data_IF_728668137578
#
_entry.id   IF_728668137578
#
_cell.length_a   1.000
_cell.length_b   1.000
_cell.length_c   1.000
_cell.angle_alpha   90.00
_cell.angle_beta   90.00
_cell.angle_gamma   90.00
#
_symmetry.space_group_name_H-M   'P 1'
#
loop_
_entity.id
_entity.type
_entity.pdbx_description
1 polymer ?
#
# COMPACT_ATOMS: atom_id res chain seq x y z
N UNK A 1 14.42 -43.83 44.72
CA UNK A 1 13.44 -43.30 43.52
C UNK A 1 12.94 -41.81 43.35
N UNK A 2 13.85 -41.05 42.51
CA UNK A 2 14.49 -41.63 40.90
C UNK A 2 14.89 -40.58 40.03
N UNK A 3 16.27 -40.67 39.69
CA UNK A 3 17.38 -40.29 39.49
C UNK A 3 17.68 -38.92 38.98
N UNK A 4 18.50 -38.32 39.33
CA UNK A 4 19.05 -37.27 38.73
C UNK A 4 20.28 -37.54 37.01
N UNK A 5 19.45 -37.17 35.98
CA UNK A 5 20.45 -37.86 34.97
C UNK A 5 21.56 -36.48 34.22
N UNK A 6 22.83 -36.47 34.96
CA UNK A 6 23.77 -35.71 34.61
C UNK A 6 24.02 -35.74 32.61
N UNK A 7 23.95 -35.22 32.04
CA UNK A 7 24.05 -35.23 30.55
C UNK A 7 25.63 -34.22 30.20
N UNK A 8 26.67 -34.96 30.23
CA UNK A 8 27.97 -34.15 29.97
C UNK A 8 28.17 -34.29 28.57
N UNK A 9 28.07 -33.11 27.58
CA UNK A 9 28.26 -33.01 26.29
C UNK A 9 29.53 -32.56 26.35
N UNK A 10 30.34 -33.44 25.73
CA UNK A 10 32.05 -33.00 26.00
C UNK A 10 32.04 -32.14 24.80
N UNK A 11 31.97 -30.51 24.99
CA UNK A 11 32.71 -29.59 23.86
C UNK A 11 34.48 -30.35 23.22
N UNK A 12 33.87 -30.73 21.94
CA UNK A 12 35.16 -30.38 21.52
C UNK A 12 35.73 -29.04 20.87
N UNK A 13 36.78 -28.54 20.60
CA UNK A 13 37.40 -27.29 19.99
C UNK A 13 36.89 -27.20 18.49
N UNK A 14 36.63 -26.39 18.40
CA UNK A 14 36.47 -25.66 16.67
C UNK A 14 38.10 -25.29 16.54
N UNK A 15 38.94 -25.87 15.49
CA UNK A 15 39.81 -25.30 15.24
C UNK A 15 39.88 -24.44 14.17
N UNK A 16 40.03 -22.98 15.08
CA UNK A 16 40.35 -22.11 13.90
C UNK A 16 40.81 -21.39 12.65
N UNK A 17 41.94 -22.70 12.47
CA UNK A 17 42.88 -22.85 11.89
C UNK A 17 42.18 -22.74 9.57
N UNK A 18 40.83 -22.68 9.86
CA UNK A 18 40.02 -23.18 8.76
C UNK A 18 38.74 -21.63 8.54
N UNK A 19 39.11 -20.69 9.14
CA UNK A 19 38.12 -19.02 9.35
C UNK A 19 39.10 -18.44 8.27
N UNK A 20 40.42 -18.65 7.86
CA UNK A 20 41.20 -17.63 7.91
C UNK A 20 41.42 -17.52 6.26
N UNK A 21 40.99 -18.49 5.16
CA UNK A 21 40.68 -18.03 4.24
C UNK A 21 39.28 -17.85 3.19
N UNK A 22 38.61 -17.58 4.10
CA UNK A 22 37.66 -16.10 3.28
C UNK A 22 37.77 -14.62 3.42
N UNK A 23 39.13 -14.17 3.82
CA UNK A 23 39.63 -12.78 4.20
C UNK A 23 40.04 -12.05 3.04
N UNK A 24 40.22 -12.68 1.78
CA UNK A 24 41.89 -12.28 0.93
C UNK A 24 41.04 -12.17 -0.49
N UNK A 25 39.13 -12.28 -0.22
CA UNK A 25 38.61 -11.93 -1.39
C UNK A 25 37.66 -10.26 -1.56
N UNK A 26 38.94 -9.21 -0.93
CA UNK A 26 39.08 -7.92 -1.56
C UNK A 26 40.31 -7.08 -1.63
N UNK A 27 40.43 -6.98 -3.10
CA UNK A 27 40.76 -6.22 -4.12
C UNK A 27 41.59 -6.97 -5.20
N UNK A 28 40.46 -6.56 -6.79
CA UNK A 28 40.94 -6.72 -8.17
C UNK A 28 41.58 -5.38 -8.11
N UNK A 29 42.65 -5.42 -8.98
CA UNK A 29 43.26 -3.86 -9.28
C UNK A 29 42.53 -3.98 -10.66
N UNK A 30 42.63 -2.68 -11.32
CA UNK A 30 41.71 -2.19 -12.41
C UNK A 30 41.55 -2.22 -13.61
N UNK A 31 40.79 -3.00 -14.58
CA UNK A 31 41.04 -3.64 -15.68
C UNK A 31 40.54 -4.96 -16.14
N UNK A 32 39.23 -5.38 -16.11
CA UNK A 32 39.02 -6.37 -16.77
C UNK A 32 37.17 -6.42 -16.45
N UNK A 33 36.42 -7.08 -17.26
CA UNK A 33 34.77 -6.29 -16.96
C UNK A 33 33.71 -7.71 -16.45
N UNK A 34 33.21 -7.12 -15.48
CA UNK A 34 31.91 -7.93 -15.38
C UNK A 34 31.78 -9.11 -14.33
N UNK A 35 30.83 -8.63 -13.24
CA UNK A 35 30.56 -10.08 -12.55
C UNK A 35 29.21 -10.67 -13.68
N UNK A 36 29.39 -12.04 -13.22
CA UNK A 36 28.58 -12.97 -13.92
C UNK A 36 27.12 -12.77 -13.52
N UNK A 37 25.81 -12.36 -14.90
CA UNK A 37 24.60 -13.02 -14.18
C UNK A 37 23.86 -13.25 -13.67
N UNK A 38 22.78 -13.79 -13.00
CA UNK A 38 22.11 -14.42 -12.33
C UNK A 38 22.06 -15.88 -12.48
N UNK A 39 22.07 -15.98 -13.86
CA UNK A 39 22.09 -17.34 -14.34
C UNK A 39 22.85 -18.35 -13.80
N UNK A 40 23.95 -17.55 -13.52
CA UNK A 40 25.75 -18.52 -13.66
C UNK A 40 26.05 -18.85 -12.21
N UNK A 41 25.02 -17.78 -11.00
CA UNK A 41 25.17 -18.20 -9.58
C UNK A 41 24.87 -19.11 -9.28
N UNK A 42 23.32 -19.80 -10.18
CA UNK A 42 22.44 -20.73 -9.52
C UNK A 42 23.01 -22.14 -9.86
N UNK A 43 24.00 -22.10 -11.01
CA UNK A 43 25.03 -23.07 -11.52
C UNK A 43 25.76 -23.60 -10.61
N UNK A 44 26.78 -22.73 -9.83
CA UNK A 44 27.72 -22.60 -8.97
C UNK A 44 26.72 -23.85 -7.83
N UNK A 45 25.69 -23.25 -6.72
CA UNK A 45 24.93 -23.46 -5.83
C UNK A 45 24.94 -24.89 -6.02
N UNK A 46 23.88 -25.38 -7.21
CA UNK A 46 23.61 -26.85 -7.12
C UNK A 46 25.02 -27.83 -7.69
N UNK A 47 25.88 -27.06 -8.28
CA UNK A 47 27.42 -27.42 -8.42
C UNK A 47 28.24 -28.01 -7.25
N UNK A 48 27.98 -27.15 -6.15
CA UNK A 48 28.46 -27.63 -5.14
C UNK A 48 27.40 -28.30 -3.98
N UNK A 49 26.42 -28.09 -4.07
CA UNK A 49 25.57 -29.07 -3.09
C UNK A 49 25.89 -30.55 -3.63
N UNK A 50 26.33 -30.27 -4.82
CA UNK A 50 26.33 -32.06 -5.40
C UNK A 50 27.63 -32.79 -4.92
N UNK A 51 28.51 -31.67 -4.66
CA UNK A 51 29.98 -32.00 -4.26
C UNK A 51 30.10 -32.38 -3.48
N UNK A 52 29.87 -31.32 -2.14
CA UNK A 52 29.60 -31.80 -0.78
C UNK A 52 28.60 -32.96 -0.36
N UNK A 53 27.66 -33.71 -1.37
CA UNK A 53 27.05 -34.67 -0.65
C UNK A 53 28.28 -35.65 -1.20
N UNK A 54 28.62 -35.58 -2.50
CA UNK A 54 29.52 -36.27 -2.73
C UNK A 54 30.82 -36.75 -2.12
N UNK A 55 31.76 -35.64 -1.21
CA UNK A 55 32.72 -35.70 -0.88
C UNK A 55 32.56 -35.97 0.93
N UNK A 56 31.37 -36.13 1.18
CA UNK A 56 30.98 -36.05 2.71
C UNK A 56 30.82 -37.68 3.02
N UNK A 57 30.75 -38.83 2.45
CA UNK A 57 30.75 -40.07 2.93
C UNK A 57 29.58 -40.62 3.68
N UNK A 58 29.02 -39.72 3.57
CA UNK A 58 27.36 -40.35 4.20
C UNK A 58 26.34 -40.70 3.31
N UNK A 59 25.64 -42.14 3.31
CA UNK A 59 24.65 -42.74 2.69
C UNK A 59 24.61 -42.92 0.83
N UNK A 60 25.12 -43.98 0.74
CA UNK A 60 25.52 -44.17 -0.34
C UNK A 60 23.88 -45.05 -1.02
N UNK A 61 22.91 -45.04 -0.35
CA UNK A 61 21.80 -45.98 -0.31
C UNK A 61 20.87 -44.82 -1.19
N UNK A 62 20.96 -42.97 -1.36
CA UNK A 62 20.05 -42.32 -1.66
C UNK A 62 20.40 -41.91 -3.07
N UNK A 63 21.55 -42.77 -3.79
CA UNK A 63 21.64 -42.57 -5.11
C UNK A 63 21.19 -43.39 -6.06
N UNK A 64 20.32 -44.22 -5.51
CA UNK A 64 19.65 -45.51 -7.06
C UNK A 64 18.54 -44.84 -7.18
N UNK A 65 17.10 -43.71 -6.40
CA UNK A 65 16.37 -43.72 -6.73
C UNK A 65 16.52 -41.97 -7.79
N UNK A 66 17.62 -41.48 -8.02
CA UNK A 66 17.37 -40.55 -8.82
C UNK A 66 17.76 -40.80 -10.80
N UNK A 67 16.90 -41.47 -11.32
CA UNK A 67 16.85 -41.48 -12.94
C UNK A 67 17.93 -40.07 -13.40
N UNK A 68 18.50 -40.57 -14.68
CA UNK A 68 19.02 -39.16 -15.41
C UNK A 68 18.33 -38.08 -15.86
N UNK A 69 19.25 -36.99 -15.02
CA UNK A 69 18.57 -35.80 -15.51
C UNK A 69 18.69 -35.56 -17.03
N UNK A 70 17.06 -35.22 -17.06
CA UNK A 70 16.74 -34.94 -18.54
C UNK A 70 16.86 -33.25 -18.76
N UNK A 71 17.74 -33.31 -19.40
CA UNK A 71 17.81 -31.53 -19.85
C UNK A 71 17.43 -30.59 -19.55
N UNK A 72 17.97 -29.00 -19.63
CA UNK A 72 17.55 -27.53 -19.01
C UNK A 72 16.10 -28.09 -18.73
N UNK A 73 15.10 -27.40 -17.94
CA UNK A 73 14.42 -27.45 -17.26
C UNK A 73 14.04 -25.91 -17.65
N UNK A 74 13.41 -25.68 -18.69
CA UNK A 74 13.03 -24.48 -19.26
C UNK A 74 12.09 -24.12 -18.30
N UNK A 75 12.57 -23.23 -16.93
CA UNK A 75 11.16 -22.60 -16.29
C UNK A 75 10.86 -20.98 -16.76
N UNK A 76 9.82 -21.47 -17.50
CA UNK A 76 9.03 -20.42 -18.40
C UNK A 76 8.95 -19.30 -16.93
N UNK A 77 9.57 -18.57 -16.83
CA UNK A 77 8.71 -16.90 -15.63
C UNK A 77 7.64 -16.82 -16.37
N UNK A 78 6.88 -17.77 -15.16
CA UNK A 78 5.47 -16.93 -16.00
C UNK A 78 4.93 -16.06 -15.63
N UNK A 79 4.96 -14.95 -16.81
CA UNK A 79 4.52 -13.21 -16.71
C UNK A 79 3.12 -13.23 -15.76
N UNK A 80 3.15 -12.86 -14.95
CA UNK A 80 2.18 -12.06 -13.80
C UNK A 80 1.09 -11.38 -15.07
N UNK A 81 -0.21 -11.91 -15.30
CA UNK A 81 -1.44 -11.26 -15.86
C UNK A 81 -0.81 -9.74 -15.65
N UNK A 82 -1.51 -8.65 -16.45
CA UNK A 82 -1.37 -7.61 -16.63
C UNK A 82 -2.71 -6.88 -16.56
N UNK A 83 -3.46 -6.23 -15.97
CA UNK A 83 -4.77 -5.57 -16.19
C UNK A 83 -5.50 -6.54 -15.73
N UNK A 84 -5.46 -7.05 -15.12
CA UNK A 84 -6.42 -8.09 -14.29
C UNK A 84 -7.18 -7.81 -12.77
N UNK A 85 -8.45 -8.00 -13.10
CA UNK A 85 -9.03 -7.81 -12.09
C UNK A 85 -9.74 -9.41 -11.47
N UNK A 86 -9.41 -10.42 -10.86
CA UNK A 86 -9.31 -11.64 -10.06
C UNK A 86 -10.58 -11.82 -9.31
N UNK A 87 -11.41 -12.73 -9.55
CA UNK A 87 -12.64 -13.70 -8.69
C UNK A 87 -11.75 -14.52 -7.84
N UNK A 88 -11.33 -14.30 -7.03
CA UNK A 88 -9.88 -14.72 -6.12
C UNK A 88 -9.64 -14.46 -4.50
N UNK A 89 -9.97 -15.19 -3.61
CA UNK A 89 -8.71 -14.66 -2.46
C UNK A 89 -7.82 -14.26 -2.83
N UNK A 90 -7.89 -12.96 -2.46
CA UNK A 90 -5.84 -12.08 -2.26
C UNK A 90 -4.91 -13.18 -2.13
N UNK A 91 -4.88 -13.85 -1.15
CA UNK A 91 -3.59 -14.73 -0.48
C UNK A 91 -3.32 -15.68 -0.97
N UNK A 92 -4.28 -16.46 -1.69
CA UNK A 92 -4.19 -17.45 -2.60
C UNK A 92 -4.05 -17.03 -4.33
N UNK A 93 -4.94 -16.01 -4.88
CA UNK A 93 -3.93 -15.55 -6.00
C UNK A 93 -2.92 -14.83 -5.78
N UNK A 94 -2.45 -14.37 -4.73
CA UNK A 94 -0.96 -13.45 -4.81
C UNK A 94 -0.13 -14.70 -4.70
N UNK A 95 -0.60 -15.99 -4.11
CA UNK A 95 0.54 -17.09 -4.14
C UNK A 95 1.29 -17.62 -5.27
N UNK A 96 -0.01 -17.81 -6.23
CA UNK A 96 0.27 -17.91 -8.02
C UNK A 96 1.13 -16.78 -8.67
N UNK A 97 1.52 -15.75 -8.20
CA UNK A 97 1.78 -14.99 -8.76
C UNK A 97 3.83 -14.70 -8.19
N UNK A 98 4.38 -14.20 -9.11
CA UNK A 98 5.67 -14.34 -9.18
C UNK A 98 6.42 -13.39 -7.57
N UNK A 99 7.05 -13.76 -6.75
CA UNK A 99 7.51 -12.73 -5.91
C UNK A 99 8.50 -11.51 -6.86
N UNK A 100 8.12 -10.93 -6.02
CA UNK A 100 9.03 -9.27 -6.42
C UNK A 100 8.84 -8.41 -8.27
N UNK A 101 7.20 -8.92 -8.25
CA UNK A 101 6.76 -8.62 -9.53
C UNK A 101 6.27 -7.32 -9.80
N UNK A 102 5.66 -6.66 -8.56
CA UNK A 102 4.54 -5.67 -8.20
C UNK A 102 5.72 -4.19 -7.78
N UNK A 103 5.37 -3.35 -8.42
CA UNK A 103 5.93 -2.19 -8.07
C UNK A 103 5.25 -1.22 -6.80
N UNK A 104 3.51 -1.43 -6.54
CA UNK A 104 3.20 -0.40 -5.68
C UNK A 104 1.96 -1.56 -5.79
N UNK A 105 1.80 -1.76 -4.37
CA UNK A 105 0.46 -2.02 -3.36
C UNK A 105 -0.48 -0.82 -2.42
N UNK A 106 -2.07 -1.29 -2.94
CA UNK A 106 -2.62 -0.53 -1.97
C UNK A 106 -3.79 -1.17 -1.51
N UNK A 107 -3.83 -1.59 -0.02
CA UNK A 107 -5.01 -1.99 0.17
C UNK A 107 -5.76 -1.75 1.48
N UNK A 108 -7.03 -1.61 1.05
CA UNK A 108 -8.22 -0.92 2.01
C UNK A 108 -9.18 -2.27 2.19
N UNK A 109 -8.57 -3.27 3.28
CA UNK A 109 -8.90 -4.20 3.82
C UNK A 109 -10.79 -3.62 4.33
N UNK A 110 -11.03 -4.87 4.90
CA UNK A 110 -12.53 -5.22 6.00
C UNK A 110 -11.97 -4.26 7.03
N UNK A 111 -12.43 -3.49 7.84
CA UNK A 111 -12.05 -2.57 9.11
C UNK A 111 -12.50 -3.69 10.13
N UNK A 112 -13.03 -4.86 9.96
CA UNK A 112 -13.91 -5.36 11.39
C UNK A 112 -14.91 -4.55 11.94
N UNK A 113 -15.69 -3.89 11.24
CA UNK A 113 -16.60 -2.89 12.81
C UNK A 113 -17.77 -3.00 12.40
N UNK A 114 -18.16 -4.54 11.57
CA UNK A 114 -19.32 -4.58 11.79
C UNK A 114 -19.88 -4.27 10.00
N UNK A 115 -19.30 -3.98 9.15
CA UNK A 115 -19.77 -3.90 7.75
C UNK A 115 -20.56 -4.42 6.98
N UNK A 116 -21.65 -4.18 6.55
CA UNK A 116 -22.43 -5.45 5.75
C UNK A 116 -21.66 -5.46 3.85
N UNK A 117 -20.53 -6.68 4.13
CA UNK A 117 -20.66 -7.35 2.85
C UNK A 117 -21.38 -8.05 2.12
N UNK A 118 -21.80 -8.43 1.04
CA UNK A 118 -22.19 -9.20 0.14
C UNK A 118 -21.84 -10.69 0.78
N UNK A 119 -20.11 -11.23 0.80
CA UNK A 119 -19.60 -12.53 0.96
C UNK A 119 -19.26 -12.79 2.18
N UNK A 120 -18.98 -11.43 2.46
CA UNK A 120 -17.78 -11.11 3.98
C UNK A 120 -18.12 -11.12 5.38
N UNK A 121 -17.88 -11.33 6.25
CA UNK A 121 -18.57 -10.94 7.41
C UNK A 121 -17.62 -10.46 8.11
N UNK A 122 -17.83 -8.85 8.34
CA UNK A 122 -17.14 -7.66 8.88
C UNK A 122 -17.12 -8.09 10.19
N UNK A 123 -17.24 -9.07 10.97
CA UNK A 123 -17.12 -9.43 12.41
C UNK A 123 -16.36 -10.53 13.44
N UNK A 124 -15.29 -10.76 12.43
CA UNK A 124 -14.13 -11.65 13.00
C UNK A 124 -13.55 -11.35 14.30
N UNK A 125 -13.48 -12.40 15.29
CA UNK A 125 -12.73 -12.44 16.52
C UNK A 125 -11.49 -11.51 16.11
N UNK A 126 -11.20 -10.72 17.34
CA UNK A 126 -9.84 -9.78 16.76
C UNK A 126 -8.62 -10.87 16.51
N UNK A 127 -8.30 -11.78 17.41
CA UNK A 127 -6.66 -12.74 16.76
C UNK A 127 -7.24 -13.26 15.70
N UNK A 128 -8.23 -14.19 15.28
CA UNK A 128 -8.55 -14.78 13.87
C UNK A 128 -8.57 -13.06 12.71
N UNK A 129 -8.75 -12.26 13.14
CA UNK A 129 -8.53 -10.92 12.34
C UNK A 129 -7.32 -10.64 12.01
N UNK A 130 -6.41 -10.71 13.02
CA UNK A 130 -4.74 -9.99 13.37
C UNK A 130 -4.30 -11.15 12.21
N UNK A 131 -4.50 -12.39 12.96
CA UNK A 131 -3.85 -13.58 11.95
C UNK A 131 -4.17 -13.46 10.16
N UNK A 132 -5.26 -13.22 9.98
CA UNK A 132 -5.39 -13.10 8.85
C UNK A 132 -5.04 -11.93 7.90
N UNK A 133 -4.91 -10.67 8.91
CA UNK A 133 -4.17 -9.67 8.56
C UNK A 133 -2.54 -10.01 8.19
N UNK A 134 -2.27 -10.43 9.11
CA UNK A 134 -0.45 -10.91 9.27
C UNK A 134 -0.38 -11.65 7.57
N UNK A 135 -0.96 -12.68 7.28
CA UNK A 135 -1.23 -13.27 6.17
C UNK A 135 -1.08 -12.78 4.95
N UNK A 136 -2.41 -12.00 4.91
CA UNK A 136 -2.16 -10.80 3.40
C UNK A 136 -1.17 -10.30 3.06
N UNK A 137 -0.69 -9.25 4.60
CA UNK A 137 0.32 -8.49 4.59
C UNK A 137 1.90 -9.24 3.88
N UNK A 138 1.74 -10.20 5.03
CA UNK A 138 2.99 -11.20 3.82
C UNK A 138 3.13 -11.35 2.20
N UNK A 139 1.82 -11.99 2.51
CA UNK A 139 1.23 -11.82 0.86
C UNK A 139 1.94 -10.58 -0.10
N UNK A 140 2.23 -9.76 0.23
CA UNK A 140 2.00 -8.29 -0.16
C UNK A 140 3.40 -7.89 -0.49
N UNK A 141 4.19 -8.34 0.83
CA UNK A 141 5.26 -8.01 0.95
C UNK A 141 6.17 -9.29 -0.14
N UNK A 142 5.81 -10.34 0.01
CA UNK A 142 6.69 -11.52 -1.13
C UNK A 142 6.18 -11.00 -2.74
N UNK A 143 5.16 -10.45 -2.55
CA UNK A 143 4.87 -9.80 -4.36
C UNK A 143 5.04 -8.57 -4.62
N UNK A 144 5.51 -8.15 -3.52
CA UNK A 144 6.42 -6.65 -4.10
C UNK A 144 8.08 -6.90 -4.18
N UNK A 145 7.95 -5.78 -5.32
CA UNK A 145 9.77 -5.70 -5.65
C UNK A 145 10.45 -5.47 -4.38
N UNK A 146 12.29 -5.35 -4.49
CA UNK A 146 12.76 -5.08 -3.35
C UNK A 146 12.78 -3.69 -2.95
N UNK A 147 12.49 -2.53 -3.97
CA UNK A 147 12.01 -1.11 -3.98
C UNK A 147 10.44 -0.71 -4.11
N UNK A 148 10.04 -1.64 -4.07
CA UNK A 148 8.22 -1.63 -3.97
C UNK A 148 7.94 -1.05 -2.93
N UNK A 149 6.45 -0.28 -2.62
CA UNK A 149 5.90 0.74 -2.04
C UNK A 149 4.43 0.10 -1.80
N UNK A 150 4.36 -0.16 -0.16
CA UNK A 150 3.23 -0.57 0.10
C UNK A 150 1.93 0.48 0.86
N UNK A 151 1.23 1.38 0.43
CA UNK A 151 0.22 1.42 0.98
C UNK A 151 -1.42 0.55 2.16
N UNK A 152 -1.66 1.64 3.21
CA UNK A 152 -2.59 0.37 3.62
C UNK A 152 -3.19 1.40 4.50
N UNK A 153 -4.66 1.53 4.18
CA UNK A 153 -5.90 2.27 4.48
C UNK A 153 -6.36 0.91 5.85
N UNK A 154 -6.58 1.68 7.16
CA UNK A 154 -7.37 1.07 8.01
C UNK A 154 -8.32 2.12 8.86
N UNK A 155 -9.25 1.56 9.69
CA UNK A 155 -9.72 2.27 11.02
C UNK A 155 -9.29 2.33 12.22
N UNK A 156 -9.90 3.24 13.08
CA UNK A 156 -9.19 3.27 14.41
C UNK A 156 -9.08 2.07 15.22
N UNK A 157 -9.88 0.83 15.29
CA UNK A 157 -9.49 -0.09 15.88
C UNK A 157 -8.85 -1.29 15.58
N UNK A 158 -7.79 -1.30 15.05
CA UNK A 158 -6.81 -1.83 14.45
C UNK A 158 -5.53 -1.32 13.50
N UNK A 159 -5.21 -0.09 13.78
CA UNK A 159 -4.58 0.78 13.09
C UNK A 159 -2.84 0.55 13.93
N UNK A 160 -3.07 0.11 14.80
CA UNK A 160 -1.84 0.21 15.45
C UNK A 160 -1.06 -1.31 15.44
N UNK A 161 -1.71 -2.08 15.16
CA UNK A 161 -1.75 -3.49 15.42
C UNK A 161 -1.12 -3.94 13.70
N UNK A 162 -2.08 -3.35 12.92
CA UNK A 162 -1.63 -3.30 11.71
C UNK A 162 -0.04 -2.85 10.89
N UNK A 163 0.07 -1.87 11.68
CA UNK A 163 1.23 -1.10 11.76
C UNK A 163 2.76 -1.89 12.23
N UNK A 164 2.48 -2.47 13.14
CA UNK A 164 3.11 -3.37 14.19
C UNK A 164 3.43 -4.41 13.31
N UNK A 165 2.18 -5.05 12.60
CA UNK A 165 2.36 -6.70 12.75
C UNK A 165 3.34 -6.51 10.59
N UNK A 166 2.93 -5.22 9.66
CA UNK A 166 3.87 -5.26 9.14
C UNK A 166 5.29 -4.67 8.98
N UNK A 167 5.15 -4.18 10.12
CA UNK A 167 7.18 -3.82 11.00
C UNK A 167 7.49 -5.15 10.94
N UNK A 168 7.03 -5.97 11.67
CA UNK A 168 7.57 -7.47 11.80
C UNK A 168 7.62 -8.30 10.80
N UNK A 169 6.44 -8.31 9.97
CA UNK A 169 6.95 -8.58 8.53
C UNK A 169 8.52 -7.88 7.63
N UNK A 170 8.51 -7.06 7.64
CA UNK A 170 9.73 -6.56 7.39
C UNK A 170 9.81 -4.80 6.64
N UNK A 171 8.48 -4.78 6.72
CA UNK A 171 8.19 -3.60 5.91
C UNK A 171 8.52 -2.08 6.79
N UNK A 172 9.29 -1.05 6.23
CA UNK A 172 10.14 0.08 7.11
C UNK A 172 8.60 1.33 6.90
N UNK A 173 8.27 1.80 8.23
CA UNK A 173 6.95 2.61 7.70
C UNK A 173 7.97 3.93 7.62
N UNK A 174 7.52 4.91 6.21
CA UNK A 174 7.98 6.20 5.90
C UNK A 174 7.01 7.21 6.47
N UNK A 175 5.78 6.75 6.81
CA UNK A 175 4.79 7.95 6.96
C UNK A 175 3.11 7.29 7.83
N UNK A 176 2.76 7.68 8.62
CA UNK A 176 1.04 7.23 9.26
C UNK A 176 0.59 8.49 8.85
N UNK A 177 -0.32 8.69 7.55
CA UNK A 177 -1.24 9.63 7.00
C UNK A 177 -2.36 9.72 7.72
N UNK A 178 -2.98 10.40 8.31
CA UNK A 178 -4.35 10.85 8.91
C UNK A 178 -5.08 11.06 7.63
N UNK A 179 -6.04 10.73 7.14
CA UNK A 179 -7.23 11.40 6.35
C UNK A 179 -8.23 11.45 6.66
N UNK A 180 -8.70 12.54 7.13
CA UNK A 180 -10.02 13.12 7.67
C UNK A 180 -11.09 13.43 6.48
N UNK A 181 -12.39 13.11 6.93
CA UNK A 181 -13.58 13.27 6.35
C UNK A 181 -14.85 14.22 6.91
N UNK A 182 -15.07 14.73 6.32
CA UNK A 182 -16.21 15.41 7.09
C UNK A 182 -17.60 14.88 7.87
N UNK A 183 -18.44 14.24 6.93
CA UNK A 183 -19.25 13.48 7.00
C UNK A 183 -18.30 12.11 8.29
N UNK A 184 -18.77 12.25 9.65
CA UNK A 184 -17.58 11.53 10.55
C UNK A 184 -19.15 10.59 11.01
N UNK A 185 -18.95 9.46 11.66
CA UNK A 185 -20.17 8.69 12.03
C UNK A 185 -20.37 9.26 14.04
N UNK A 186 -21.65 9.44 13.96
CA UNK A 186 -21.92 10.01 15.35
C UNK A 186 -21.67 8.88 16.12
N UNK A 187 -20.73 9.59 17.64
CA UNK A 187 -21.10 8.68 18.84
C UNK A 187 -21.42 8.44 19.79
N UNK A 188 -21.89 7.90 20.23
CA UNK A 188 -22.81 8.36 21.89
C UNK A 188 -22.20 8.23 23.04
N UNK A 189 -20.66 7.25 23.30
CA UNK A 189 -19.98 7.41 24.09
C UNK A 189 -18.17 7.68 23.99
N UNK A 190 -17.90 8.32 22.85
CA UNK A 190 -16.42 8.66 22.13
C UNK A 190 -16.25 10.01 21.58
N UNK A 191 -15.50 10.35 21.18
CA UNK A 191 -15.62 11.72 20.41
C UNK A 191 -16.44 11.05 18.62
N UNK A 192 -16.37 12.13 18.00
CA UNK A 192 -17.19 11.24 16.30
C UNK A 192 -15.95 10.96 15.69
N UNK A 193 -16.06 9.91 15.28
CA UNK A 193 -15.38 9.69 14.04
C UNK A 193 -15.32 10.33 13.19
N UNK A 194 -14.28 10.81 12.35
CA UNK A 194 -13.60 11.98 11.38
C UNK A 194 -12.54 11.81 10.51
N UNK A 195 -12.14 10.61 10.45
CA UNK A 195 -10.65 9.87 9.89
C UNK A 195 -10.85 8.90 9.71
N UNK A 196 -9.69 8.38 8.90
CA UNK A 196 -8.72 7.07 8.82
C UNK A 196 -7.83 7.50 8.40
N UNK A 197 -6.85 6.06 8.95
CA UNK A 197 -5.49 5.85 8.86
C UNK A 197 -4.91 5.24 7.39
N UNK A 198 -3.67 6.03 6.78
CA UNK A 198 -3.29 5.61 5.74
C UNK A 198 -2.02 5.23 5.92
N UNK A 199 -1.44 4.21 5.90
CA UNK A 199 0.02 3.87 6.30
C UNK A 199 1.00 3.66 4.99
N UNK A 200 1.85 4.64 5.01
CA UNK A 200 3.13 4.38 4.32
C UNK A 200 4.28 3.55 4.45
N UNK A 201 4.17 2.45 3.82
CA UNK A 201 5.47 1.56 4.18
C UNK A 201 6.35 1.33 2.68
N UNK A 202 7.88 0.71 3.14
CA UNK A 202 8.46 0.60 1.78
C UNK A 202 9.48 -0.35 2.39
N UNK A 203 10.06 -1.39 1.50
CA UNK A 203 10.51 -2.12 1.42
C UNK A 203 12.49 -2.20 1.91
N UNK A 204 12.67 -1.18 1.27
CA UNK A 204 14.07 -0.43 1.74
C UNK A 204 14.00 1.06 1.95
N UNK A 205 14.72 1.32 2.93
CA UNK A 205 14.69 3.09 3.31
C UNK A 205 15.28 3.78 2.74
N UNK A 206 16.44 3.36 1.70
CA UNK A 206 17.22 3.62 0.43
C UNK A 206 16.81 3.67 -1.06
N UNK A 207 16.38 2.65 -1.25
CA UNK A 207 15.50 2.27 -2.68
C UNK A 207 14.13 1.91 -2.47
N UNK A 208 13.45 3.26 -2.79
CA UNK A 208 11.77 3.24 -3.91
C UNK A 208 11.92 4.35 -4.09
N UNK A 209 10.77 4.02 -4.69
CA UNK A 209 9.88 4.96 -6.11
C UNK A 209 9.43 6.03 -5.34
N UNK A 210 9.63 7.19 -5.36
CA UNK A 210 9.19 8.51 -4.58
C UNK A 210 9.81 10.05 -5.26
N UNK A 211 8.46 10.05 -6.36
CA UNK A 211 8.16 11.26 -7.69
C UNK A 211 8.65 12.71 -6.40
N UNK A 212 9.34 12.81 -5.93
CA UNK A 212 9.27 14.48 -5.42
C UNK A 212 9.42 15.45 -6.28
N UNK A 213 9.99 15.03 -7.31
CA UNK A 213 10.50 15.89 -8.27
C UNK A 213 9.73 16.71 -8.75
N UNK A 214 8.47 15.93 -9.18
CA UNK A 214 7.77 15.80 -9.99
C UNK A 214 6.54 17.36 -9.33
N UNK A 215 6.90 18.44 -10.77
CA UNK A 215 6.27 19.70 -10.20
C UNK A 215 4.16 19.16 -10.10
N UNK A 216 3.99 18.03 -10.09
CA UNK A 216 2.51 17.83 -10.09
C UNK A 216 2.05 17.51 -9.32
N UNK A 217 3.39 16.84 -7.94
CA UNK A 217 3.23 15.70 -6.82
C UNK A 217 3.85 17.07 -5.70
N UNK A 218 4.01 18.52 -6.00
CA UNK A 218 4.64 19.42 -5.17
C UNK A 218 3.06 20.15 -4.78
N UNK A 219 3.34 20.68 -3.97
CA UNK A 219 2.37 22.15 -3.53
C UNK A 219 3.25 23.51 -3.03
N UNK A 220 2.69 24.64 -3.61
CA UNK A 220 3.24 25.94 -2.98
C UNK A 220 3.32 25.89 -1.62
N UNK A 221 4.49 26.21 -0.91
CA UNK A 221 5.06 26.45 0.19
C UNK A 221 4.66 28.33 0.76
N UNK A 222 4.27 27.85 2.52
CA UNK A 222 4.02 29.56 2.77
C UNK A 222 5.31 30.06 2.55
N UNK A 223 6.49 30.06 2.73
CA UNK A 223 8.09 30.62 2.51
C UNK A 223 7.97 31.07 0.57
N UNK A 224 7.33 30.16 0.17
CA UNK A 224 7.28 31.01 -1.38
C UNK A 224 6.04 32.15 -1.29
N UNK A 225 4.54 32.05 -0.71
CA UNK A 225 3.78 32.65 -0.74
C UNK A 225 3.36 34.07 0.32
N UNK A 226 4.15 33.71 1.27
CA UNK A 226 3.86 34.55 2.70
C UNK A 226 5.18 35.19 2.91
N UNK A 227 6.40 34.61 2.85
CA UNK A 227 7.51 35.03 3.73
C UNK A 227 8.47 35.69 2.13
N UNK A 228 8.67 35.35 1.28
CA UNK A 228 9.37 35.59 0.00
C UNK A 228 10.82 34.96 0.53
N UNK A 229 11.13 34.13 1.65
CA UNK A 229 12.04 33.50 1.86
C UNK A 229 13.09 32.60 0.57
N UNK A 230 14.23 33.47 0.28
CA UNK A 230 15.24 33.04 -0.81
C UNK A 230 15.65 30.78 -0.34
N UNK A 231 15.14 30.80 0.78
CA UNK A 231 15.43 29.13 0.95
C UNK A 231 14.11 28.15 0.32
N UNK A 232 13.52 28.97 -0.03
CA UNK A 232 12.13 28.60 -0.40
C UNK A 232 12.54 27.85 -1.73
N UNK A 233 11.89 25.96 -1.75
CA UNK A 233 11.96 25.35 -3.21
C UNK A 233 11.21 25.76 -4.27
N UNK A 234 11.98 26.19 -5.33
CA UNK A 234 11.08 26.55 -6.44
C UNK A 234 10.00 26.12 -6.90
N UNK A 235 10.26 24.63 -7.10
CA UNK A 235 9.45 23.27 -7.52
C UNK A 235 8.32 23.52 -6.32
N UNK A 236 8.22 23.60 -5.06
CA UNK A 236 7.43 23.85 -4.01
C UNK A 236 7.65 22.98 -3.34
N UNK A 237 6.82 22.49 -2.56
CA UNK A 237 7.77 21.59 -1.44
C UNK A 237 6.12 20.21 -1.09
N UNK A 238 7.14 19.19 -0.76
CA UNK A 238 6.06 18.13 -0.30
C UNK A 238 5.15 18.47 0.26
N UNK A 239 3.94 18.16 0.01
CA UNK A 239 2.51 18.31 1.16
C UNK A 239 2.90 17.30 2.29
N UNK A 240 2.25 17.91 3.38
CA UNK A 240 2.01 16.80 4.83
C UNK A 240 1.61 16.01 4.78
N UNK A 241 2.09 14.92 6.02
CA UNK A 241 1.11 13.87 6.73
C UNK A 241 -0.11 13.99 7.05
N UNK A 242 -0.66 15.30 7.61
CA UNK A 242 -2.33 15.51 7.90
C UNK A 242 -2.82 15.59 6.74
N UNK A 243 -3.66 15.10 6.25
CA UNK A 243 -4.82 15.22 5.09
C UNK A 243 -5.84 16.12 5.55
N UNK A 244 -6.36 17.25 5.63
CA UNK A 244 -7.23 18.16 6.31
C UNK A 244 -7.99 18.51 5.00
N UNK A 245 -9.14 18.94 5.37
CA UNK A 245 -10.22 19.91 4.40
C UNK A 245 -10.99 20.84 5.03
N UNK A 246 -10.97 22.54 3.36
CA UNK A 246 -11.64 23.42 4.09
C UNK A 246 -13.26 23.37 3.34
N UNK A 247 -13.54 24.41 3.70
CA UNK A 247 -15.12 24.56 2.76
C UNK A 247 -14.76 26.05 2.09
N UNK A 248 -15.61 26.77 0.99
CA UNK A 248 -15.47 27.26 -0.06
C UNK A 248 -16.47 28.85 0.15
N UNK A 249 -15.78 29.41 -0.68
CA UNK A 249 -16.04 30.93 -1.22
C UNK A 249 -17.53 31.33 -0.79
N UNK A 250 -18.20 30.69 -0.46
CA UNK A 250 -19.78 31.55 -0.11
C UNK A 250 -19.96 31.75 1.10
N UNK A 251 -19.29 32.99 1.97
CA UNK A 251 -19.29 33.36 3.06
C UNK A 251 -19.48 34.84 3.68
N UNK A 252 -19.38 36.01 2.36
CA UNK A 252 -19.18 36.93 2.98
C UNK A 252 -20.02 37.89 3.32
N UNK A 253 -21.23 37.72 3.56
CA UNK A 253 -22.66 38.98 3.65
C UNK A 253 -23.14 38.78 4.72
N UNK A 254 -23.34 37.80 5.95
CA UNK A 254 -23.91 37.86 7.08
C UNK A 254 -23.55 37.02 8.18
N UNK A 255 -22.74 37.92 8.95
CA UNK A 255 -22.51 37.48 10.27
C UNK A 255 -23.55 38.48 11.10
N UNK A 256 -24.09 37.29 12.02
CA UNK A 256 -24.94 38.15 13.40
C UNK A 256 -24.77 37.15 14.29
N UNK A 257 -23.84 37.18 15.50
CA UNK A 257 -24.27 36.83 16.86
C UNK A 257 -25.40 35.18 16.72
N UNK A 258 -24.11 34.10 16.54
CA UNK A 258 -24.55 33.21 17.40
C UNK A 258 -23.58 31.93 17.79
N UNK A 259 -22.79 32.10 18.98
CA UNK A 259 -21.86 31.54 19.10
C UNK A 259 -21.72 30.11 19.19
N UNK A 260 -22.01 29.09 18.40
CA UNK A 260 -21.90 27.66 18.26
C UNK A 260 -20.16 27.28 17.41
N UNK A 261 -18.67 27.35 17.57
CA UNK A 261 -18.49 27.33 16.56
C UNK A 261 -17.70 25.91 17.24
N UNK A 262 -18.26 24.70 16.52
CA UNK A 262 -17.82 23.39 16.42
C UNK A 262 -16.56 22.33 15.26
N UNK A 263 -15.91 23.32 14.85
CA UNK A 263 -15.02 22.89 14.22
C UNK A 263 -13.83 23.93 13.73
N UNK A 264 -12.39 23.36 13.31
CA UNK A 264 -11.36 24.39 13.29
C UNK A 264 -11.31 24.91 11.74
N UNK A 265 -12.04 24.44 10.78
CA UNK A 265 -12.08 24.63 9.30
C UNK A 265 -13.59 25.94 9.73
N UNK A 266 -14.43 26.43 10.34
CA UNK A 266 -15.17 27.12 10.86
C UNK A 266 -15.11 28.71 11.13
N UNK A 267 -13.30 28.89 11.36
CA UNK A 267 -12.36 30.33 11.61
C UNK A 267 -11.95 30.33 10.49
N UNK A 268 -12.54 31.58 10.39
CA UNK A 268 -12.17 32.69 9.51
C UNK A 268 -10.41 32.33 9.08
N UNK A 269 -9.66 33.07 10.21
CA UNK A 269 -8.20 32.68 10.61
C UNK A 269 -7.57 31.56 10.82
N UNK A 270 -7.78 30.38 10.68
CA UNK A 270 -7.09 29.13 11.01
C UNK A 270 -6.18 27.90 9.80
N UNK A 271 -7.17 27.88 8.83
CA UNK A 271 -6.65 26.82 7.91
C UNK A 271 -7.23 27.43 6.62
N UNK A 272 -6.11 27.61 5.36
CA UNK A 272 -6.32 28.52 4.40
C UNK A 272 -5.92 27.69 3.11
N UNK A 273 -6.38 27.42 1.95
CA UNK A 273 -5.75 26.45 0.72
C UNK A 273 -4.50 26.78 0.38
N UNK A 274 -3.85 27.54 1.07
CA UNK A 274 -2.09 27.88 0.85
C UNK A 274 -1.31 26.70 1.28
N UNK A 275 -1.89 26.67 3.07
CA UNK A 275 -1.47 25.43 4.22
C UNK A 275 -0.71 24.67 3.58
N UNK A 276 0.12 23.94 4.18
CA UNK A 276 1.00 22.28 4.18
C UNK A 276 0.15 21.34 4.05
N UNK A 277 -1.19 21.51 4.22
CA UNK A 277 -2.24 19.79 4.69
C UNK A 277 -2.83 19.18 3.77
N UNK A 278 -3.24 18.49 3.26
CA UNK A 278 -3.68 17.54 1.98
C UNK A 278 -5.26 17.29 1.93
N UNK A 279 -5.95 17.37 0.93
CA UNK A 279 -7.44 17.52 1.22
C UNK A 279 -7.96 16.53 0.39
N UNK A 280 -9.05 15.75 0.91
CA UNK A 280 -9.50 14.51 0.03
C UNK A 280 -10.67 14.30 1.28
N UNK A 281 -12.18 14.30 0.05
CA UNK A 281 -13.28 14.31 0.65
C UNK A 281 -13.64 12.84 0.63
N UNK A 282 -14.18 12.11 1.48
CA UNK A 282 -15.22 11.12 1.29
C UNK A 282 -16.00 11.22 -0.07
N UNK A 283 -16.16 9.86 -0.85
CA UNK A 283 -17.23 9.84 -1.55
C UNK A 283 -18.11 9.52 -1.25
N UNK A 284 -18.92 10.86 -1.37
CA UNK A 284 -20.94 10.58 -1.23
C UNK A 284 -21.49 10.30 -1.76
N UNK A 285 -22.91 9.85 -1.27
CA UNK A 285 -23.79 9.38 -2.40
C UNK A 285 -23.95 10.23 -3.34
N UNK A 286 -24.13 11.68 -3.47
CA UNK A 286 -24.24 12.65 -4.43
C UNK A 286 -23.14 12.43 -5.48
N UNK A 287 -21.57 11.93 -5.11
CA UNK A 287 -20.91 12.63 -5.94
C UNK A 287 -20.72 11.76 -7.34
N UNK A 288 -19.98 12.58 -8.08
CA UNK A 288 -19.88 11.73 -10.01
C UNK A 288 -19.54 10.49 -9.52
N UNK A 289 -18.25 10.39 -9.07
CA UNK A 289 -17.37 9.13 -9.21
C UNK A 289 -17.81 8.26 -8.14
N UNK A 290 -18.99 8.21 -7.62
CA UNK A 290 -20.03 7.99 -6.37
C UNK A 290 -20.24 5.78 -7.24
N UNK A 291 -19.92 5.15 -7.25
CA UNK A 291 -20.68 3.50 -7.92
C UNK A 291 -21.64 3.47 -6.45
N UNK A 292 -22.71 3.24 -7.36
CA UNK A 292 -24.34 2.88 -6.29
C UNK A 292 -23.84 2.10 -5.38
N UNK A 293 -23.05 0.64 -5.72
CA UNK A 293 -23.03 -0.78 -5.36
C UNK A 293 -22.02 -0.44 -3.94
N UNK A 294 -20.92 0.29 -4.13
CA UNK A 294 -19.87 -0.18 -2.29
C UNK A 294 -20.46 1.12 -2.42
N UNK A 295 -20.57 0.49 -0.59
CA UNK A 295 -20.53 2.15 0.34
C UNK A 295 -19.57 2.88 0.73
N UNK A 296 -18.28 2.17 0.84
CA UNK A 296 -16.79 2.90 1.34
C UNK A 296 -16.36 2.59 0.14
N UNK A 297 -16.76 3.42 -1.03
CA UNK A 297 -15.54 3.73 -2.17
C UNK A 297 -14.68 4.54 -2.25
N UNK A 298 -13.16 4.48 -2.14
CA UNK A 298 -12.14 5.27 -1.82
C UNK A 298 -12.32 6.53 -3.05
N UNK A 299 -11.84 7.92 -2.90
CA UNK A 299 -11.74 8.86 -3.91
C UNK A 299 -10.36 8.61 -4.77
N UNK A 300 -10.96 9.01 -6.42
CA UNK A 300 -10.10 9.06 -6.53
C UNK A 300 -8.80 9.58 -6.77
N UNK A 301 -8.94 10.97 -6.58
CA UNK A 301 -7.77 11.91 -6.27
C UNK A 301 -6.90 11.54 -5.19
N UNK A 302 -7.22 10.69 -4.08
CA UNK A 302 -6.54 10.18 -3.16
C UNK A 302 -5.81 9.16 -3.29
N UNK A 303 -5.97 8.21 -4.72
CA UNK A 303 -5.48 6.83 -4.81
C UNK A 303 -4.56 7.26 -5.96
N UNK A 304 -5.04 8.91 -7.07
CA UNK A 304 -4.08 9.06 -8.15
C UNK A 304 -2.67 9.47 -7.41
N UNK A 305 -2.94 10.44 -6.05
CA UNK A 305 -1.73 10.96 -5.76
C UNK A 305 -0.58 10.25 -5.23
N UNK A 306 -1.18 8.76 -4.19
CA UNK A 306 -0.33 7.66 -4.19
C UNK A 306 0.62 6.95 -5.29
N UNK A 307 -0.66 6.87 -6.38
CA UNK A 307 0.45 6.00 -7.54
C UNK A 307 1.15 7.14 -8.55
N UNK A 308 0.79 8.65 -8.36
CA UNK A 308 1.98 9.21 -8.62
C UNK A 308 3.20 9.63 -8.24
N UNK A 309 2.92 9.39 -6.96
CA UNK A 309 4.25 9.82 -5.89
C UNK A 309 5.36 8.80 -6.10
N UNK A 310 4.42 6.92 -5.67
CA UNK A 310 5.08 6.44 -5.73
C UNK A 310 4.82 5.23 -6.54
N UNK A 311 5.04 5.35 -8.20
CA UNK A 311 5.42 5.12 -9.09
C UNK A 311 5.25 5.07 -10.72
N UNK A 312 5.79 4.72 -11.67
CA UNK A 312 6.01 5.31 -13.11
C UNK A 312 4.99 4.50 -13.70
N UNK A 313 4.88 5.25 -15.44
CA UNK A 313 3.80 4.60 -16.25
C UNK A 313 4.61 3.25 -16.26
N UNK A 314 3.47 2.56 -16.85
CA UNK A 314 3.98 0.97 -17.44
C UNK A 314 4.10 -0.14 -15.99
N UNK A 315 4.71 0.53 -14.87
CA UNK A 315 4.42 -0.42 -13.60
C UNK A 315 3.14 -0.86 -13.12
N UNK A 316 3.73 -1.71 -12.24
CA UNK A 316 2.55 -2.96 -11.83
C UNK A 316 1.77 -2.31 -10.30
N UNK A 317 0.31 -2.10 -10.58
CA UNK A 317 0.02 -1.56 -8.98
C UNK A 317 -1.55 -2.59 -8.87
N UNK A 318 -0.99 -3.47 -7.29
CA UNK A 318 -1.93 -4.06 -7.05
C UNK A 318 -2.93 -3.54 -6.12
N UNK A 319 -4.27 -4.38 -5.87
CA UNK A 319 -5.13 -4.18 -4.98
C UNK A 319 -5.57 -5.33 -4.65
N UNK A 320 -4.95 -5.69 -3.51
CA UNK A 320 -5.46 -7.15 -2.65
C UNK A 320 -7.24 -7.51 -2.33
N UNK A 321 -7.82 -5.92 -1.96
CA UNK A 321 -9.12 -5.84 -1.69
C UNK A 321 -9.88 -4.53 -2.87
N UNK A 322 -9.89 -4.88 -4.05
CA UNK A 322 -10.18 -4.26 -4.95
C UNK A 322 -11.23 -3.80 -4.40
N UNK A 323 -12.77 -4.22 -4.43
CA UNK A 323 -14.30 -3.55 -4.33
C UNK A 323 -14.76 -2.98 -5.49
N UNK A 324 -14.71 -1.69 -5.46
CA UNK A 324 -14.83 -0.86 -6.52
C UNK A 324 -14.28 -0.61 -7.61
N UNK A 325 -13.32 -1.33 -7.22
CA UNK A 325 -11.66 -1.43 -8.60
C UNK A 325 -11.49 0.22 -8.54
N UNK A 326 -11.31 0.89 -7.35
CA UNK A 326 -11.03 2.52 -7.70
C UNK A 326 -9.53 2.38 -7.66
N UNK A 327 -9.27 1.72 -7.01
CA UNK A 327 -7.23 1.65 -7.42
C UNK A 327 -6.79 1.07 -8.62
N UNK A 328 -7.54 0.46 -9.24
CA UNK A 328 -7.60 0.03 -10.45
C UNK A 328 -7.78 1.00 -11.50
N UNK A 329 -9.20 1.51 -11.16
CA UNK A 329 -9.13 2.35 -12.63
C UNK A 329 -8.31 3.51 -12.31
N UNK A 330 -8.02 4.31 -11.21
CA UNK A 330 -6.94 5.11 -10.92
C UNK A 330 -5.61 4.98 -11.78
N UNK A 331 -5.26 3.56 -11.48
CA UNK A 331 -4.11 3.10 -12.21
C UNK A 331 -3.85 2.91 -13.82
N UNK A 332 -5.46 2.50 -14.52
CA UNK A 332 -5.43 2.33 -15.51
C UNK A 332 -5.69 3.86 -16.25
N UNK A 333 -6.01 4.93 -15.45
CA UNK A 333 -6.40 6.46 -15.59
C UNK A 333 -4.94 6.90 -15.85
N UNK A 334 -3.60 6.47 -14.92
CA UNK A 334 -2.51 6.72 -15.04
C UNK A 334 -1.77 6.01 -15.83
N UNK A 335 -1.86 5.54 -16.94
CA UNK A 335 -1.14 4.97 -17.75
C UNK A 335 -0.59 4.05 -16.81
N UNK A 336 -0.69 3.08 -15.46
CA UNK A 336 -0.20 1.60 -15.07
C UNK A 336 -1.02 0.99 -15.17
N UNK A 337 -0.21 -0.44 -15.62
CA UNK A 337 -0.54 -1.63 -14.96
C UNK A 337 -1.46 -1.96 -13.80
N UNK A 338 -2.22 -3.29 -14.02
CA UNK A 338 -3.16 -3.14 -12.76
C UNK A 338 -3.02 -5.12 -12.34
N UNK A 339 -3.39 -5.03 -11.08
CA UNK A 339 -3.55 -6.60 -10.80
C UNK A 339 -4.68 -5.84 -9.44
N UNK A 340 -5.59 -7.12 -9.53
CA UNK A 340 -6.71 -6.49 -8.51
C UNK A 340 -7.02 -7.94 -7.92
N UNK A 341 -7.88 -8.29 -6.56
CA UNK A 341 -8.23 -9.55 -6.64
C UNK A 341 -9.84 -8.88 -5.31
N UNK A 342 -10.33 -9.43 -5.91
CA UNK A 342 -11.76 -9.86 -5.00
C UNK A 342 -12.39 -10.98 -4.56
N UNK A 343 -13.01 -11.48 -3.61
CA UNK A 343 -13.83 -12.21 -3.19
C UNK A 343 -15.66 -12.13 -4.12
N UNK A 344 -15.73 -11.12 -3.69
CA UNK A 344 -17.53 -11.17 -4.60
C UNK A 344 -17.54 -11.14 -5.97
N UNK A 345 -18.06 -11.79 -6.81
CA UNK A 345 -18.50 -11.96 -8.43
C UNK A 345 -19.29 -10.48 -8.26
N UNK A 346 -20.11 -10.51 -7.26
CA UNK A 346 -20.69 -9.27 -7.89
C UNK A 346 -19.78 -7.38 -8.20
N UNK A 347 -18.95 -7.55 -6.96
CA UNK A 347 -17.85 -6.56 -7.41
C UNK A 347 -16.84 -6.08 -8.44
N UNK A 348 -16.53 -7.94 -8.47
CA UNK A 348 -15.56 -8.52 -9.73
C UNK A 348 -16.50 -7.96 -11.38
N UNK A 349 -17.75 -8.02 -11.17
CA UNK A 349 -18.50 -7.71 -12.25
C UNK A 349 -18.78 -6.25 -12.98
N UNK A 350 -18.76 -6.05 -11.64
CA UNK A 350 -19.00 -3.73 -11.41
C UNK A 350 -17.53 -3.58 -11.72
N UNK A 351 -16.45 -4.07 -11.43
CA UNK A 351 -15.30 -3.74 -11.60
C UNK A 351 -15.10 -3.85 -13.16
N UNK A 352 -15.02 -5.00 -13.78
CA UNK A 352 -14.63 -4.56 -15.19
C UNK A 352 -15.22 -3.93 -16.00
N UNK A 353 -16.75 -3.42 -15.31
CA UNK A 353 -17.36 -3.00 -16.58
C UNK A 353 -17.28 -1.69 -16.38
N UNK A 354 -16.32 -1.01 -15.16
CA UNK A 354 -15.71 0.38 -14.84
C UNK A 354 -14.57 0.06 -15.22
N UNK A 355 -13.57 -0.75 -15.21
CA UNK A 355 -12.75 -0.96 -15.80
C UNK A 355 -12.66 -0.69 -17.48
N UNK A 356 -13.80 -1.33 -18.20
CA UNK A 356 -14.26 -1.26 -19.54
C UNK A 356 -14.69 0.38 -20.13
N UNK A 357 -14.79 1.31 -19.16
CA UNK A 357 -15.16 2.24 -19.59
C UNK A 357 -14.21 3.24 -19.38
N UNK A 358 -12.80 3.18 -18.78
CA UNK A 358 -11.91 4.30 -18.63
C UNK A 358 -10.91 4.03 -20.12
N UNK A 359 -10.36 4.95 -20.64
CA UNK A 359 -9.38 4.64 -20.96
C UNK A 359 -7.96 5.42 -20.64
N UNK A 360 -6.96 4.65 -20.90
CA UNK A 360 -5.64 5.53 -20.34
C UNK A 360 -5.13 7.22 -20.69
N UNK A 361 -5.39 8.04 -19.54
CA UNK A 361 -5.43 9.48 -19.61
C UNK A 361 -6.49 10.02 -20.01
N UNK A 362 -7.98 9.23 -19.15
CA UNK A 362 -8.74 9.29 -18.70
C UNK A 362 -8.85 10.76 -17.39
N UNK A 363 -9.06 11.45 -17.29
CA UNK A 363 -9.50 12.39 -15.92
C UNK A 363 -9.53 11.68 -14.44
N UNK A 364 -8.86 12.36 -13.32
CA UNK A 364 -9.46 11.66 -12.27
C UNK A 364 -10.66 12.09 -11.66
N UNK A 365 -11.49 11.69 -11.05
CA UNK A 365 -12.79 12.18 -10.54
C UNK A 365 -12.92 13.02 -9.13
N UNK A 366 -13.24 14.00 -9.10
CA UNK A 366 -13.18 15.44 -8.24
C UNK A 366 -12.20 16.31 -8.33
N UNK A 367 -12.16 17.23 -7.27
CA UNK A 367 -10.96 17.84 -7.69
C UNK A 367 -9.44 17.85 -6.87
N UNK A 368 -8.10 18.25 -7.43
CA UNK A 368 -7.29 17.87 -7.03
C UNK A 368 -7.09 18.41 -6.03
N UNK A 369 -7.21 19.29 -5.17
CA UNK A 369 -7.01 20.07 -3.72
C UNK A 369 -8.56 20.86 -3.70
N UNK A 370 -9.54 19.96 -3.34
CA UNK A 370 -10.65 20.67 -2.99
C UNK A 370 -11.00 21.52 -1.65
N UNK A 371 -11.06 22.63 -2.02
CA UNK A 371 -11.66 23.56 -1.46
C UNK A 371 -12.76 23.66 -0.35
N UNK A 372 -14.23 22.90 -0.85
CA UNK A 372 -14.95 23.12 -0.25
C UNK A 372 -15.42 21.81 -0.23
N UNK A 373 -16.13 21.45 1.27
CA UNK A 373 -16.64 20.05 1.81
C UNK A 373 -17.68 19.93 0.55
N UNK A 374 -17.71 18.79 -0.24
CA UNK A 374 -18.53 18.22 -0.52
C UNK A 374 -19.46 20.08 -2.16
N UNK A 375 -19.36 19.59 -3.56
CA UNK A 375 -20.12 20.20 -4.10
C UNK A 375 -21.62 20.29 -4.00
N UNK A 376 -22.27 21.16 -3.85
CA UNK A 376 -24.22 20.96 -3.79
C UNK A 376 -24.65 20.08 -5.24
N UNK A 377 -24.84 19.20 -4.95
CA UNK A 377 -25.49 18.86 -6.67
C UNK A 377 -27.09 18.87 -6.61
N UNK A 378 -26.96 19.06 -8.22
CA UNK A 378 -28.45 19.85 -8.58
C UNK A 378 -29.68 19.02 -8.38
N UNK A 379 -29.03 17.26 -7.93
CA UNK A 379 -29.86 15.97 -7.62
C UNK A 379 -29.57 15.39 -6.29
N UNK A 380 -29.23 16.25 -5.09
CA UNK A 380 -29.07 16.53 -3.89
C UNK A 380 -30.58 16.52 -2.95
N UNK A 381 -31.08 15.82 -2.61
CA UNK A 381 -32.28 15.62 -1.11
C UNK A 381 -31.49 16.84 0.05
N UNK A 382 -32.35 17.87 -0.68
CA UNK A 382 -32.26 18.74 0.50
C UNK A 382 -32.90 18.28 2.28
N UNK A 383 -32.54 18.36 3.37
CA UNK A 383 -33.54 17.64 4.18
C UNK A 383 -34.27 18.61 4.53
N UNK A 384 -35.69 18.84 4.57
CA UNK A 384 -37.05 19.47 5.45
C UNK A 384 -35.97 19.98 6.48
N UNK A 385 -36.46 21.28 6.87
CA UNK A 385 -35.64 21.98 8.02
C UNK A 385 -35.69 21.24 9.53
N UNK A 386 -34.28 21.13 9.92
CA UNK A 386 -34.21 20.63 11.38
C UNK A 386 -35.68 21.60 12.36
N UNK A 387 -35.90 20.71 13.33
CA UNK A 387 -37.11 21.44 14.30
C UNK A 387 -36.35 22.33 14.90
N UNK A 388 -36.91 23.18 15.20
CA UNK A 388 -36.29 24.74 16.53
C UNK A 388 -35.32 24.28 17.49
#
# INVERSE_FOLDING_TARGET
MLAKKNCQCHEQPVNRQKLTEFASFRKAPPGQPGLPNPPEVIKCTVAWLIDFLTTSGHDRHLLKTIGPFRGPVNVRLQESPLNQLLLEDCITGLAQQPAGSVDLAFADPPFNIGYSYDVYADSKESQQYLTWCEAWIAAVYRALKSDGTFWLAIGDEYAAELKVAAQKIGFQTRSWVVWYYTFGVNCKFKFTRSHAHIFYFVKDREKFTFNSEDPANRIPSARQLVYADKRANPKGRLPDDTWVIPPTVEEMARQTSATWVLRPQDLADRFTPTEDTWYFPRVAGTFKEREGFHGCQMPEQLLGRIIRMCSHPGELVLDPFSGSATTLAVAKKLGRNYLGFDISEQYVTHGHRRLESIEPGDPLDGAAEPTMSAPSTAKGKQRKSLPK
#
